data_IF_108503154307
#
_entry.id   IF_108503154307
#
_cell.length_a   1.000
_cell.length_b   1.000
_cell.length_c   1.000
_cell.angle_alpha   90.00
_cell.angle_beta   90.00
_cell.angle_gamma   90.00
#
_symmetry.space_group_name_H-M   'P 1'
#
loop_
_entity.id
_entity.type
_entity.pdbx_description
1 polymer ?
#
# COMPACT_ATOMS: atom_id res chain seq x y z
N UNK A 1 -31.71 25.20 -48.35
CA UNK A 1 -30.78 26.35 -48.76
C UNK A 1 -29.87 26.87 -47.35
N UNK A 2 -28.74 26.07 -47.23
CA UNK A 2 -27.52 25.75 -46.18
C UNK A 2 -26.85 27.24 -46.60
N UNK A 3 -26.69 27.19 -44.91
CA UNK A 3 -26.04 28.84 -44.96
C UNK A 3 -24.40 28.35 -45.29
N UNK A 4 -23.53 29.48 -45.36
CA UNK A 4 -22.36 29.17 -45.88
C UNK A 4 -21.74 29.69 -44.40
N UNK A 5 -22.31 29.72 -43.11
CA UNK A 5 -20.95 29.73 -42.03
C UNK A 5 -21.18 28.83 -40.94
N UNK A 6 -22.13 27.61 -41.54
CA UNK A 6 -21.66 26.61 -41.19
C UNK A 6 -20.37 25.55 -42.06
N UNK A 7 -19.75 25.78 -43.48
CA UNK A 7 -18.84 25.28 -43.75
C UNK A 7 -17.71 26.15 -43.43
N UNK A 8 -17.41 26.94 -42.76
CA UNK A 8 -16.43 27.80 -41.98
C UNK A 8 -15.92 26.85 -40.87
N UNK A 9 -16.84 26.66 -40.51
CA UNK A 9 -16.57 26.04 -38.84
C UNK A 9 -16.01 24.40 -39.09
N UNK A 10 -16.06 23.69 -40.48
CA UNK A 10 -15.54 22.32 -40.69
C UNK A 10 -14.09 22.63 -40.94
N UNK A 11 -13.85 23.23 -41.79
CA UNK A 11 -12.40 23.56 -41.92
C UNK A 11 -11.22 23.56 -40.56
N UNK A 12 -11.87 24.04 -39.56
CA UNK A 12 -10.66 24.08 -38.90
C UNK A 12 -10.70 22.95 -37.45
N UNK A 13 -11.94 21.97 -37.91
CA UNK A 13 -12.03 21.15 -36.97
C UNK A 13 -11.31 19.53 -37.81
N UNK A 14 -10.98 19.99 -38.61
CA UNK A 14 -10.14 18.78 -39.86
C UNK A 14 -8.27 18.86 -39.29
N UNK A 15 -8.42 20.20 -39.13
CA UNK A 15 -6.53 20.23 -38.44
C UNK A 15 -5.87 19.55 -37.60
N UNK A 16 -4.97 19.15 -37.83
CA UNK A 16 -4.27 18.44 -36.62
C UNK A 16 -3.96 19.09 -35.25
N UNK A 17 -4.19 20.61 -35.47
CA UNK A 17 -3.29 21.52 -34.20
C UNK A 17 -4.84 21.22 -33.49
N UNK A 18 -5.98 21.50 -33.94
CA UNK A 18 -7.55 21.21 -33.10
C UNK A 18 -7.56 20.08 -32.82
N UNK A 19 -6.99 19.05 -33.28
CA UNK A 19 -7.02 17.97 -32.56
C UNK A 19 -5.82 17.77 -31.44
N UNK A 20 -5.29 18.22 -31.42
CA UNK A 20 -4.12 17.81 -30.56
C UNK A 20 -4.56 18.88 -29.55
N UNK A 21 -5.07 20.35 -29.67
CA UNK A 21 -5.68 21.32 -28.94
C UNK A 21 -6.82 20.97 -27.99
N UNK A 22 -7.47 20.44 -28.48
CA UNK A 22 -8.39 19.19 -27.95
C UNK A 22 -8.39 18.00 -27.22
N UNK A 23 -7.39 17.02 -27.95
CA UNK A 23 -7.09 16.06 -27.08
C UNK A 23 -6.33 16.66 -25.42
N UNK A 24 -5.67 17.81 -26.12
CA UNK A 24 -4.49 18.26 -24.86
C UNK A 24 -5.32 19.04 -23.95
N UNK A 25 -6.39 19.81 -24.36
CA UNK A 25 -7.65 20.66 -23.26
C UNK A 25 -7.89 19.05 -22.14
N UNK A 26 -8.67 17.82 -23.20
CA UNK A 26 -9.28 16.90 -22.43
C UNK A 26 -8.15 16.37 -21.08
N UNK A 27 -7.28 16.40 -21.65
CA UNK A 27 -5.86 15.22 -21.14
C UNK A 27 -5.29 16.39 -19.93
N UNK A 28 -5.65 16.81 -19.68
CA UNK A 28 -4.94 18.46 -18.82
C UNK A 28 -5.81 18.45 -17.61
N UNK A 29 -7.58 18.58 -18.15
CA UNK A 29 -8.42 18.58 -17.13
C UNK A 29 -8.41 17.22 -16.46
N UNK A 30 -8.44 16.21 -16.94
CA UNK A 30 -8.42 15.28 -16.56
C UNK A 30 -7.35 14.95 -15.30
N UNK A 31 -6.18 15.02 -15.74
CA UNK A 31 -5.01 14.93 -14.70
C UNK A 31 -5.47 15.96 -13.55
N UNK A 32 -5.74 17.11 -14.19
CA UNK A 32 -5.85 18.51 -12.88
C UNK A 32 -6.90 17.87 -11.98
N UNK A 33 -7.89 16.92 -12.49
CA UNK A 33 -8.85 16.59 -11.76
C UNK A 33 -8.76 15.39 -10.88
N UNK A 34 -7.44 14.60 -11.45
CA UNK A 34 -6.70 13.24 -10.17
C UNK A 34 -5.98 14.03 -9.78
N UNK A 35 -5.15 15.00 -9.87
CA UNK A 35 -4.53 15.44 -9.25
C UNK A 35 -4.65 16.32 -7.70
N UNK A 36 -6.01 16.89 -8.08
CA UNK A 36 -6.69 17.62 -7.26
C UNK A 36 -7.26 16.28 -6.36
N UNK A 37 -7.93 15.75 -6.65
CA UNK A 37 -8.56 14.13 -6.33
C UNK A 37 -7.58 13.89 -4.98
N UNK A 38 -5.86 13.11 -5.69
CA UNK A 38 -4.95 12.98 -5.12
C UNK A 38 -4.64 13.93 -3.74
N UNK A 39 -4.39 14.71 -3.96
CA UNK A 39 -4.41 16.13 -2.84
C UNK A 39 -4.91 16.09 -1.28
N UNK A 40 -6.40 16.04 -2.07
CA UNK A 40 -7.42 15.82 -1.04
C UNK A 40 -7.65 14.59 -0.22
N UNK A 41 -7.43 13.61 -1.31
CA UNK A 41 -7.65 12.26 -0.02
C UNK A 41 -6.36 11.64 0.34
N UNK A 42 -4.99 11.86 -0.03
CA UNK A 42 -3.60 11.52 0.52
C UNK A 42 -3.69 11.71 2.15
N UNK A 43 -4.13 12.24 2.93
CA UNK A 43 -4.10 12.31 3.87
C UNK A 43 -5.14 10.92 4.81
N UNK A 44 -6.18 11.26 4.32
CA UNK A 44 -7.47 10.38 4.56
C UNK A 44 -6.66 8.90 4.63
N UNK A 45 -6.27 8.55 3.20
CA UNK A 45 -5.64 7.04 3.23
C UNK A 45 -4.28 6.87 3.64
N UNK A 46 -3.05 8.25 4.04
CA UNK A 46 -1.90 7.66 5.04
C UNK A 46 -2.55 7.04 6.23
N UNK A 47 -3.68 8.01 7.25
CA UNK A 47 -4.37 7.50 8.26
C UNK A 47 -4.92 6.11 8.42
N UNK A 48 -5.59 5.75 7.41
CA UNK A 48 -6.14 4.31 7.17
C UNK A 48 -5.33 3.16 7.16
N UNK A 49 -4.22 3.53 6.42
CA UNK A 49 -3.08 2.94 6.43
C UNK A 49 -2.56 2.55 7.82
N UNK A 50 -2.03 3.88 8.22
CA UNK A 50 -1.30 3.54 9.61
C UNK A 50 -2.47 2.45 10.97
N UNK A 51 -3.99 2.99 10.79
CA UNK A 51 -4.89 2.11 11.46
C UNK A 51 -4.62 0.55 10.79
N UNK A 52 -4.48 0.71 10.15
CA UNK A 52 -4.72 -0.80 9.36
C UNK A 52 -3.40 -1.96 9.67
N UNK A 53 -2.35 -0.73 10.10
CA UNK A 53 -0.87 -1.49 9.97
C UNK A 53 -1.06 -1.77 11.77
N UNK A 54 -1.73 -0.89 12.02
CA UNK A 54 -1.50 -1.09 14.18
C UNK A 54 -2.22 -2.18 14.63
N UNK A 55 -3.46 -2.18 13.42
CA UNK A 55 -4.44 -3.36 13.55
C UNK A 55 -3.85 -4.58 13.46
N UNK A 56 -3.15 -5.01 12.33
CA UNK A 56 -2.08 -5.82 11.74
C UNK A 56 -1.03 -6.19 13.04
N UNK A 57 -0.89 -4.99 13.55
CA UNK A 57 0.59 -5.32 15.07
C UNK A 57 -0.01 -5.80 15.54
N UNK A 58 -1.13 -5.74 16.26
CA UNK A 58 -1.64 -6.05 17.51
C UNK A 58 -2.06 -7.25 17.25
N UNK A 59 -2.44 -7.99 16.06
CA UNK A 59 -2.50 -9.15 16.09
C UNK A 59 -2.00 -10.13 15.85
N UNK A 60 -0.25 -9.72 15.94
CA UNK A 60 1.22 -10.34 15.70
C UNK A 60 2.23 -10.36 17.31
N UNK A 61 1.76 -8.67 17.93
CA UNK A 61 2.21 -8.69 19.29
C UNK A 61 1.16 -8.66 20.42
N UNK A 62 1.18 -9.33 20.96
CA UNK A 62 -0.13 -8.94 22.23
C UNK A 62 0.06 -8.07 23.05
N UNK A 63 -0.97 -7.25 23.39
CA UNK A 63 -0.66 -5.79 24.16
C UNK A 63 0.28 -6.25 25.63
N UNK A 64 -0.22 -7.16 26.34
CA UNK A 64 0.58 -7.55 27.45
C UNK A 64 2.25 -7.09 27.33
N UNK A 65 2.74 -7.52 26.03
CA UNK A 65 4.21 -7.42 25.50
C UNK A 65 4.65 -6.11 25.78
N UNK A 66 3.97 -5.09 25.88
CA UNK A 66 4.54 -3.78 25.82
C UNK A 66 3.43 -2.58 26.26
N UNK A 67 4.01 -1.03 26.11
CA UNK A 67 3.38 -0.42 27.01
C UNK A 67 3.39 0.97 25.94
N UNK A 68 4.62 1.07 24.84
CA UNK A 68 4.61 1.69 23.78
C UNK A 68 3.99 2.20 22.65
N UNK A 69 3.58 2.89 21.81
CA UNK A 69 3.00 2.58 20.74
C UNK A 69 4.48 1.98 20.04
N UNK A 70 4.05 1.35 19.28
CA UNK A 70 4.47 0.58 17.74
C UNK A 70 4.97 1.03 16.49
N UNK A 71 4.09 2.31 16.33
CA UNK A 71 4.25 2.81 15.38
C UNK A 71 5.12 3.95 15.42
N UNK A 72 5.57 4.45 16.75
CA UNK A 72 6.21 6.02 17.29
C UNK A 72 7.80 6.10 16.66
N UNK A 73 8.08 4.97 16.51
CA UNK A 73 9.31 4.77 16.50
C UNK A 73 10.23 3.64 15.94
N UNK A 74 9.82 3.42 14.62
CA UNK A 74 10.35 2.14 13.96
C UNK A 74 11.93 2.06 13.65
N UNK A 75 12.53 0.84 14.05
CA UNK A 75 13.65 0.66 13.63
C UNK A 75 13.95 0.21 11.94
N UNK A 76 15.19 0.88 11.09
CA UNK A 76 15.09 0.33 9.90
C UNK A 76 17.22 -0.40 9.30
N UNK A 77 17.08 -1.48 9.82
CA UNK A 77 17.88 -1.96 9.42
C UNK A 77 18.33 -2.07 8.10
N UNK A 78 19.73 -1.97 7.58
CA UNK A 78 20.06 -1.50 6.02
C UNK A 78 20.49 -3.20 5.64
N UNK A 79 19.20 -4.08 4.81
CA UNK A 79 19.98 -5.23 4.59
C UNK A 79 19.65 -5.16 2.90
N UNK A 80 20.82 -6.22 2.56
CA UNK A 80 20.57 -6.53 1.47
C UNK A 80 20.02 -7.99 0.99
N UNK A 81 19.38 -7.81 -0.33
CA UNK A 81 19.01 -9.33 -0.51
C UNK A 81 19.96 -10.48 -1.02
N UNK A 82 19.34 -11.11 -1.46
CA UNK A 82 20.35 -12.43 -1.88
C UNK A 82 21.20 -12.07 -3.26
N UNK A 83 21.06 -11.14 -3.94
CA UNK A 83 21.69 -10.81 -5.16
C UNK A 83 22.13 -9.71 -4.59
N UNK A 84 22.85 -8.90 -3.50
CA UNK A 84 23.46 -8.36 -2.90
C UNK A 84 22.47 -6.37 -3.02
N UNK A 85 21.49 -6.64 -3.43
CA UNK A 85 20.65 -5.10 -3.99
C UNK A 85 20.24 -4.24 -2.32
N UNK A 86 20.48 -2.97 -2.27
CA UNK A 86 19.29 -2.46 -1.11
C UNK A 86 17.82 -2.87 -0.82
N UNK A 87 17.92 -3.79 0.74
CA UNK A 87 16.33 -4.16 0.87
C UNK A 87 16.30 -3.84 2.42
N UNK A 88 16.22 -2.29 2.51
CA UNK A 88 15.96 -1.92 3.56
C UNK A 88 14.85 -2.87 4.71
N UNK A 89 14.91 -3.86 6.09
CA UNK A 89 13.74 -4.59 6.69
C UNK A 89 13.43 -3.06 7.95
N UNK A 90 11.87 -2.89 7.88
CA UNK A 90 11.27 -1.98 8.89
C UNK A 90 10.89 -2.87 9.91
N UNK A 91 11.47 -2.72 11.41
CA UNK A 91 11.28 -3.20 12.28
C UNK A 91 10.32 -2.79 13.46
N UNK A 92 9.40 -2.95 13.54
CA UNK A 92 8.54 -2.48 14.42
C UNK A 92 8.96 -2.90 15.92
N UNK A 93 9.50 -2.38 17.21
CA UNK A 93 9.79 -2.80 18.18
C UNK A 93 8.74 -2.62 19.70
N UNK A 94 8.26 -4.12 20.18
CA UNK A 94 7.86 -3.81 21.40
C UNK A 94 8.24 -3.34 22.54
N UNK A 95 8.17 -2.35 23.53
CA UNK A 95 8.90 -2.54 24.47
C UNK A 95 7.95 -2.24 26.02
N UNK A 96 8.80 -2.89 26.86
CA UNK A 96 7.92 -2.58 27.76
C UNK A 96 9.22 -2.03 28.97
N UNK A 97 8.96 -0.16 29.27
CA UNK A 97 9.86 0.39 29.83
C UNK A 97 11.23 0.45 28.85
N UNK A 98 12.37 0.31 29.12
CA UNK A 98 13.43 0.02 28.49
C UNK A 98 13.84 -0.85 27.64
N UNK A 99 13.24 -2.16 27.80
CA UNK A 99 13.77 -3.66 27.51
C UNK A 99 12.63 -4.16 26.29
N UNK A 100 13.42 -4.85 24.79
CA UNK A 100 12.56 -4.43 23.81
C UNK A 100 12.02 -6.31 24.18
N UNK A 101 11.21 -6.51 24.62
CA UNK A 101 10.28 -7.56 24.71
C UNK A 101 9.44 -8.39 22.97
N UNK A 102 9.42 -7.91 22.04
CA UNK A 102 9.62 -8.55 20.98
C UNK A 102 9.14 -7.36 19.52
N UNK A 103 9.31 -8.21 18.54
CA UNK A 103 9.75 -6.68 16.96
C UNK A 103 8.41 -8.03 16.22
N UNK A 104 8.55 -6.93 15.51
CA UNK A 104 7.07 -7.51 14.40
C UNK A 104 8.09 -6.65 13.01
N UNK A 105 7.87 -7.54 12.11
CA UNK A 105 8.62 -7.26 10.88
C UNK A 105 7.59 -7.83 9.71
N UNK A 106 7.47 -7.33 7.98
CA UNK A 106 7.30 -8.16 7.40
C UNK A 106 7.92 -8.80 6.20
N UNK A 107 7.54 -9.83 6.01
CA UNK A 107 8.18 -11.04 5.09
C UNK A 107 7.47 -11.37 4.15
N UNK A 108 7.96 -11.41 2.87
CA UNK A 108 7.32 -11.69 1.75
C UNK A 108 7.83 -13.50 1.57
N UNK A 109 7.09 -14.12 1.21
CA UNK A 109 7.00 -15.83 0.89
C UNK A 109 6.09 -15.42 -0.22
N UNK A 110 6.60 -16.51 -1.40
CA UNK A 110 6.27 -17.16 -2.53
C UNK A 110 5.30 -18.01 -2.87
N UNK A 111 4.04 -17.68 -2.76
CA UNK A 111 2.43 -17.85 -3.55
C UNK A 111 2.83 -18.46 -4.76
N UNK A 112 1.43 -19.47 -5.27
CA UNK A 112 1.32 -19.89 -6.36
C UNK A 112 0.95 -18.62 -7.01
N UNK A 113 0.19 -18.18 -7.06
CA UNK A 113 -0.41 -16.39 -7.78
C UNK A 113 0.36 -15.39 -7.65
N UNK A 114 1.50 -15.20 -6.45
CA UNK A 114 2.50 -14.23 -6.62
C UNK A 114 2.92 -14.26 -5.35
N UNK A 115 3.53 -12.91 -4.42
CA UNK A 115 4.19 -12.59 -3.24
C UNK A 115 3.02 -12.62 -2.20
N UNK A 116 3.27 -13.61 -1.35
CA UNK A 116 2.65 -13.55 -0.07
C UNK A 116 3.41 -12.46 0.96
N UNK A 117 2.47 -11.15 1.27
CA UNK A 117 2.85 -10.44 2.28
C UNK A 117 2.51 -11.24 3.65
N UNK A 118 3.52 -10.78 5.00
CA UNK A 118 3.15 -11.40 6.20
C UNK A 118 3.73 -10.34 7.39
N UNK A 119 3.15 -9.91 8.28
CA UNK A 119 3.51 -9.21 9.21
C UNK A 119 3.90 -10.30 10.06
N UNK A 120 4.86 -10.87 10.73
CA UNK A 120 5.73 -11.79 11.29
C UNK A 120 5.84 -10.90 13.00
N UNK A 121 5.27 -11.49 13.95
CA UNK A 121 5.84 -11.08 15.53
C UNK A 121 6.78 -12.39 16.22
N UNK A 122 7.67 -11.64 16.58
CA UNK A 122 8.77 -12.75 17.38
C UNK A 122 8.91 -11.83 19.07
N UNK A 123 8.87 -12.76 19.73
CA UNK A 123 9.27 -12.80 21.32
C UNK A 123 11.32 -12.62 20.99
N UNK A 124 11.67 -12.13 22.50
CA UNK A 124 12.79 -11.70 22.81
C UNK A 124 13.58 -13.15 22.73
N UNK A 125 13.10 -14.21 22.32
CA UNK A 125 13.52 -15.36 22.66
C UNK A 125 13.45 -16.30 21.25
N UNK A 126 13.33 -15.35 20.58
CA UNK A 126 12.86 -15.99 19.05
C UNK A 126 12.02 -16.80 18.90
N UNK A 127 11.02 -16.94 19.68
CA UNK A 127 9.30 -17.75 19.42
C UNK A 127 8.77 -16.77 18.80
N UNK A 128 7.90 -17.41 17.43
CA UNK A 128 6.98 -16.72 16.98
C UNK A 128 6.02 -16.34 17.75
N UNK A 129 5.11 -14.60 18.04
CA UNK A 129 4.38 -14.88 18.61
C UNK A 129 2.96 -15.08 18.09
N UNK A 130 2.75 -14.41 16.68
CA UNK A 130 2.01 -14.88 15.39
C UNK A 130 2.28 -14.24 14.36
N UNK A 131 1.33 -14.36 13.04
CA UNK A 131 1.64 -14.34 12.03
C UNK A 131 0.45 -13.47 11.13
N UNK A 132 0.38 -12.63 10.52
CA UNK A 132 -0.62 -12.28 10.12
C UNK A 132 -0.69 -11.62 8.38
N UNK A 133 -1.18 -12.36 7.60
CA UNK A 133 -1.38 -12.04 6.39
C UNK A 133 -1.78 -10.46 5.52
N UNK A 134 -1.57 -9.85 4.90
CA UNK A 134 -1.74 -8.24 4.93
C UNK A 134 -2.04 -8.37 3.34
N UNK A 135 -1.71 -9.28 2.56
CA UNK A 135 -2.01 -8.93 1.08
C UNK A 135 -1.31 -10.52 0.32
N UNK A 136 -2.07 -10.91 -0.12
CA UNK A 136 -1.61 -11.78 -1.48
C UNK A 136 -2.36 -12.07 -2.58
N UNK A 137 -2.45 -12.52 -3.72
CA UNK A 137 -3.06 -13.07 -5.06
C UNK A 137 -3.78 -14.49 -5.06
N UNK A 138 -3.85 -14.85 -4.23
CA UNK A 138 -4.06 -16.20 -4.14
C UNK A 138 -5.77 -16.53 -4.65
N UNK A 139 -5.75 -17.82 -5.28
CA UNK A 139 -7.53 -18.15 -5.78
C UNK A 139 -8.45 -18.20 -4.44
N UNK A 140 -9.21 -17.41 -4.83
CA UNK A 140 -10.78 -17.60 -3.98
C UNK A 140 -11.14 -18.78 -4.01
N UNK A 141 -11.48 -19.27 -2.74
CA UNK A 141 -11.34 -20.80 -2.59
C UNK A 141 -10.80 -21.80 -2.18
N UNK A 142 -9.79 -21.88 -2.60
CA UNK A 142 -8.50 -22.66 -2.68
C UNK A 142 -7.48 -22.12 -1.63
N UNK A 143 -6.62 -21.14 -2.29
CA UNK A 143 -5.51 -20.55 -1.33
C UNK A 143 -5.97 -18.99 -0.65
N UNK A 144 -7.33 -18.85 -0.23
CA UNK A 144 -7.85 -17.49 0.50
C UNK A 144 -8.01 -17.80 1.65
N UNK A 145 -7.81 -19.02 2.14
CA UNK A 145 -8.04 -19.46 3.74
C UNK A 145 -7.02 -18.55 4.51
N UNK A 146 -5.31 -18.28 4.31
CA UNK A 146 -4.81 -17.39 4.90
C UNK A 146 -5.36 -16.19 5.42
N UNK A 147 -6.41 -15.61 5.08
CA UNK A 147 -7.31 -14.33 5.61
C UNK A 147 -7.94 -14.62 6.66
N UNK A 148 -7.92 -14.48 7.70
CA UNK A 148 -9.05 -14.43 9.23
C UNK A 148 -10.29 -14.17 8.68
N UNK A 149 -10.64 -13.35 8.05
CA UNK A 149 -11.50 -12.21 7.89
C UNK A 149 -12.75 -13.12 6.91
N UNK A 150 -12.24 -14.66 6.29
CA UNK A 150 -13.48 -14.83 5.35
C UNK A 150 -13.90 -16.43 5.77
N UNK A 151 -14.19 -16.39 7.32
CA UNK A 151 -14.56 -17.57 7.64
C UNK A 151 -16.64 -16.98 8.05
N UNK A 152 -16.74 -17.44 6.78
CA UNK A 152 -18.51 -17.76 6.75
C UNK A 152 -18.84 -18.81 6.08
#
# INVERSE_FOLDING_TARGET
MNSPATALLGRSRDGVVYQAALLGSFALLAASLLVLGNLLTRDAIRERAAEDLRASLTQVIPARLHDNDLLANPLVLPLQDSAGAPAPLTVYRALQGLDVTAVAFMVTGTGYAGPIRIMLGVDAHGRVLGARVLAHQETPGLGDKIEVARDE
#
